data_IF_575720551246
#
_entry.id   IF_575720551246
#
_cell.length_a   1.000
_cell.length_b   1.000
_cell.length_c   1.000
_cell.angle_alpha   90.00
_cell.angle_beta   90.00
_cell.angle_gamma   90.00
#
_symmetry.space_group_name_H-M   'P 1'
#
loop_
_entity.id
_entity.type
_entity.pdbx_description
1 polymer ?
#
# COMPACT_ATOMS: atom_id res chain seq x y z
N UNK A 1 -25.92 32.54 -0.28
CA UNK A 1 -27.36 31.29 -0.43
C UNK A 1 -25.89 29.97 -0.12
N UNK A 2 -25.76 29.82 0.38
CA UNK A 2 -25.18 29.19 1.64
C UNK A 2 -25.89 27.56 0.66
N UNK A 3 -24.61 26.62 1.35
CA UNK A 3 -25.14 25.13 1.21
C UNK A 3 -23.77 24.32 1.44
N UNK A 4 -23.46 24.70 2.87
CA UNK A 4 -22.38 24.18 3.79
C UNK A 4 -23.17 22.74 3.78
N UNK A 5 -23.21 21.25 3.79
CA UNK A 5 -23.63 20.19 4.16
C UNK A 5 -22.95 19.53 5.08
N UNK A 6 -23.06 20.07 6.25
CA UNK A 6 -22.71 19.70 7.37
C UNK A 6 -23.41 18.69 8.37
N UNK A 7 -22.44 17.86 9.13
CA UNK A 7 -22.78 16.52 10.65
C UNK A 7 -23.59 15.41 10.03
N UNK A 8 -22.64 14.50 9.94
CA UNK A 8 -23.04 13.08 10.52
C UNK A 8 -22.05 12.92 11.25
N UNK A 9 -22.22 13.26 12.72
CA UNK A 9 -21.27 12.78 13.77
C UNK A 9 -22.24 11.66 14.31
N UNK A 10 -22.45 10.26 13.66
CA UNK A 10 -22.81 8.79 14.40
C UNK A 10 -21.34 8.56 15.57
N UNK A 11 -21.47 9.13 16.32
CA UNK A 11 -20.89 8.45 17.16
C UNK A 11 -21.17 6.49 18.07
N UNK A 12 -20.83 6.01 16.40
CA UNK A 12 -20.94 4.44 17.12
C UNK A 12 -19.70 4.45 17.41
N UNK A 13 -19.75 4.02 18.55
CA UNK A 13 -18.46 3.20 19.52
C UNK A 13 -18.42 2.12 18.52
N UNK A 14 -17.66 1.40 17.59
CA UNK A 14 -17.00 0.66 17.09
C UNK A 14 -16.27 0.68 17.44
N UNK A 15 -15.43 -0.88 17.98
CA UNK A 15 -14.57 -1.27 18.27
C UNK A 15 -13.30 -0.53 17.40
N UNK A 16 -12.31 -0.22 17.51
CA UNK A 16 -11.30 1.27 16.59
C UNK A 16 -10.92 -0.41 15.68
N UNK A 17 -11.36 -0.79 14.50
CA UNK A 17 -11.34 -1.48 13.41
C UNK A 17 -10.15 -0.57 12.78
N UNK A 18 -8.93 -0.12 12.65
CA UNK A 18 -8.24 0.72 11.76
C UNK A 18 -8.95 0.75 10.46
N UNK A 19 -9.97 1.48 10.23
CA UNK A 19 -10.22 1.66 9.00
C UNK A 19 -9.80 2.09 7.98
N UNK A 20 -9.10 1.86 7.07
CA UNK A 20 -8.62 2.47 5.84
C UNK A 20 -9.15 3.01 5.13
N UNK A 21 -9.23 4.89 5.04
CA UNK A 21 -10.08 5.53 4.37
C UNK A 21 -9.15 5.62 3.44
N UNK A 22 -9.65 5.87 2.13
CA UNK A 22 -9.40 6.40 0.69
C UNK A 22 -9.87 7.74 0.57
N UNK A 23 -8.52 8.68 0.56
CA UNK A 23 -8.87 10.00 0.12
C UNK A 23 -9.24 10.46 -1.05
N UNK A 24 -10.26 11.35 -1.50
CA UNK A 24 -10.66 11.11 -2.71
C UNK A 24 -10.53 10.97 -3.85
N UNK A 25 -10.48 10.39 -4.92
CA UNK A 25 -9.54 10.30 -6.10
C UNK A 25 -7.88 9.70 -6.06
N UNK A 26 -7.80 8.80 -4.90
CA UNK A 26 -6.85 7.92 -4.59
C UNK A 26 -7.08 6.82 -4.90
N UNK A 27 -6.26 6.22 -5.36
CA UNK A 27 -6.56 4.70 -6.16
C UNK A 27 -5.52 3.81 -5.08
N UNK A 28 -5.93 2.59 -5.35
CA UNK A 28 -4.95 2.04 -4.42
C UNK A 28 -4.49 0.84 -5.70
N UNK A 29 -2.92 0.25 -5.41
CA UNK A 29 -2.38 -0.43 -5.97
C UNK A 29 -1.56 -1.56 -5.62
N UNK A 30 -2.03 -3.00 -5.72
CA UNK A 30 -1.26 -4.08 -5.23
C UNK A 30 -0.35 -5.17 -6.42
N UNK A 31 0.30 -5.46 -5.77
CA UNK A 31 0.97 -6.68 -7.07
C UNK A 31 1.88 -7.48 -5.85
N UNK A 32 1.93 -8.73 -6.64
CA UNK A 32 2.75 -10.03 -6.52
C UNK A 32 3.63 -10.32 -7.62
N UNK A 33 4.80 -10.57 -7.40
CA UNK A 33 5.94 -11.28 -7.92
C UNK A 33 6.40 -12.23 -7.37
N UNK A 34 7.09 -13.35 -8.40
CA UNK A 34 8.39 -14.17 -7.81
C UNK A 34 9.41 -14.01 -7.80
N UNK A 35 10.69 -14.65 -6.77
CA UNK A 35 11.76 -14.58 -6.72
C UNK A 35 12.54 -14.32 -7.83
N UNK A 36 13.24 -13.57 -8.21
CA UNK A 36 14.21 -12.84 -9.22
C UNK A 36 13.10 -12.45 -10.35
N UNK A 37 12.06 -12.04 -10.19
CA UNK A 37 11.21 -11.30 -11.14
C UNK A 37 11.20 -10.30 -10.68
N UNK A 38 10.49 -8.92 -11.27
CA UNK A 38 10.62 -7.52 -11.45
C UNK A 38 8.84 -7.15 -10.90
N UNK A 39 8.77 -6.78 -9.93
CA UNK A 39 7.21 -5.92 -9.62
C UNK A 39 7.35 -4.61 -10.20
N UNK A 40 6.09 -4.40 -11.18
CA UNK A 40 6.11 -2.93 -11.90
C UNK A 40 4.60 -2.57 -11.11
N UNK A 41 4.98 -1.13 -10.51
CA UNK A 41 3.79 -0.33 -10.13
C UNK A 41 3.57 1.16 -10.94
N UNK A 42 2.44 1.06 -11.06
CA UNK A 42 2.16 2.38 -11.89
C UNK A 42 0.84 3.30 -11.77
N UNK A 43 1.17 4.24 -11.16
CA UNK A 43 -0.04 5.01 -11.14
C UNK A 43 -1.08 5.76 -11.69
N UNK A 44 -1.90 5.95 -11.93
CA UNK A 44 -2.96 6.14 -13.19
C UNK A 44 -2.99 8.29 -13.01
N UNK A 45 -2.77 8.63 -14.06
CA UNK A 45 -2.72 9.97 -14.28
C UNK A 45 -1.44 10.55 -13.65
N UNK A 46 -0.67 11.86 -13.85
CA UNK A 46 0.53 12.51 -13.49
C UNK A 46 0.27 12.70 -11.29
N UNK A 47 -0.36 11.01 -11.17
CA UNK A 47 -0.45 11.30 -9.73
C UNK A 47 0.74 10.19 -8.82
N UNK A 48 1.56 10.07 -8.07
CA UNK A 48 2.59 9.67 -7.20
C UNK A 48 2.34 8.66 -6.36
N UNK A 49 3.01 7.73 -5.97
CA UNK A 49 2.61 6.84 -4.71
C UNK A 49 3.14 8.10 -3.43
N UNK A 50 1.91 8.53 -2.58
CA UNK A 50 2.17 8.94 -1.65
C UNK A 50 1.72 8.05 -0.23
N UNK A 51 1.93 6.93 0.09
CA UNK A 51 1.66 6.20 1.01
C UNK A 51 2.03 4.51 0.46
N UNK A 52 2.75 3.76 0.72
CA UNK A 52 3.44 2.19 0.74
C UNK A 52 2.22 1.55 2.38
N UNK A 53 1.23 0.65 2.19
CA UNK A 53 0.58 -0.14 2.84
C UNK A 53 0.62 -0.76 3.68
N UNK A 54 1.80 -1.88 2.87
CA UNK A 54 2.52 -2.73 2.90
C UNK A 54 3.39 -3.98 2.07
N UNK A 55 4.42 -4.22 2.56
CA UNK A 55 5.54 -4.67 2.05
C UNK A 55 6.06 -5.80 2.53
N UNK A 56 6.29 -6.93 1.49
CA UNK A 56 7.08 -8.29 2.37
C UNK A 56 7.35 -8.53 1.29
N UNK A 57 8.78 -9.39 1.24
CA UNK A 57 9.74 -10.18 0.53
C UNK A 57 10.06 -11.64 1.31
N UNK A 58 9.69 -12.37 0.62
CA UNK A 58 9.21 -13.33 1.03
C UNK A 58 7.93 -14.49 0.46
N UNK A 59 6.81 -15.42 2.25
CA UNK A 59 5.41 -16.17 1.55
C UNK A 59 4.39 -15.00 1.87
N UNK A 60 3.93 -13.92 1.92
CA UNK A 60 3.11 -13.39 3.01
C UNK A 60 1.73 -13.91 2.75
N UNK A 61 0.73 -13.99 4.08
CA UNK A 61 -0.66 -15.12 4.11
C UNK A 61 -1.36 -13.90 2.90
N UNK A 62 -1.95 -14.21 2.07
CA UNK A 62 -3.04 -13.67 1.92
C UNK A 62 -2.39 -12.13 0.68
N UNK A 63 -3.32 -11.56 -0.10
CA UNK A 63 -3.02 -10.30 -1.14
C UNK A 63 -3.63 -9.50 -1.26
N UNK A 64 -3.33 -7.95 -1.74
CA UNK A 64 -4.18 -6.95 -1.59
C UNK A 64 -4.27 -6.76 -0.03
N UNK A 65 -5.18 -5.85 -0.02
CA UNK A 65 -5.37 -5.17 1.73
C UNK A 65 -5.82 -6.37 2.60
N UNK A 66 -5.79 -7.29 2.50
CA UNK A 66 -5.65 -8.71 3.36
C UNK A 66 -4.25 -9.17 3.39
N UNK A 67 -3.63 -8.79 2.64
CA UNK A 67 -2.26 -9.11 3.44
C UNK A 67 -1.81 -8.99 4.64
N UNK A 68 -1.03 -10.25 4.55
CA UNK A 68 -0.02 -10.32 5.98
C UNK A 68 1.49 -11.02 6.05
N UNK A 69 1.96 -10.43 6.89
CA UNK A 69 3.42 -11.08 7.49
C UNK A 69 2.96 -12.43 7.74
N UNK A 70 3.62 -13.48 7.34
CA UNK A 70 4.25 -14.72 7.65
C UNK A 70 5.35 -15.05 8.63
N UNK A 71 5.77 -15.95 9.01
CA UNK A 71 6.85 -16.20 9.41
C UNK A 71 8.32 -16.26 8.27
N UNK A 72 7.89 -16.38 6.76
CA UNK A 72 9.21 -16.24 5.78
C UNK A 72 8.63 -14.80 5.52
N UNK A 73 9.40 -13.50 6.20
CA UNK A 73 9.00 -12.35 5.63
C UNK A 73 10.46 -11.61 5.75
N UNK A 74 11.39 -10.57 5.31
CA UNK A 74 12.28 -9.66 5.28
C UNK A 74 11.92 -8.66 6.01
N UNK A 75 12.54 -8.36 7.16
CA UNK A 75 11.75 -7.43 8.40
C UNK A 75 12.23 -5.77 7.36
N UNK A 76 12.85 -5.49 6.42
CA UNK A 76 13.82 -4.34 6.14
C UNK A 76 12.81 -4.19 4.46
N UNK A 77 12.04 -5.22 4.32
CA UNK A 77 11.10 -4.93 2.94
C UNK A 77 10.35 -3.71 2.52
N UNK A 78 9.81 -3.38 3.93
CA UNK A 78 8.78 -2.04 4.19
C UNK A 78 9.72 -0.77 3.68
N UNK A 79 10.56 -0.37 4.52
CA UNK A 79 11.87 0.69 4.37
C UNK A 79 12.44 0.65 2.88
N UNK A 80 12.50 -0.36 2.29
CA UNK A 80 13.22 -1.05 0.89
C UNK A 80 12.04 -0.29 -0.09
N UNK A 81 11.10 -0.92 -0.17
CA UNK A 81 10.03 -0.47 -0.55
C UNK A 81 9.28 1.61 -0.46
N UNK A 82 9.67 1.60 0.70
CA UNK A 82 9.78 2.86 0.60
C UNK A 82 10.49 4.01 0.21
N UNK A 83 11.64 3.62 0.51
CA UNK A 83 12.34 4.06 -0.24
C UNK A 83 12.55 4.11 -1.93
N UNK A 84 12.21 3.49 -2.43
CA UNK A 84 12.03 2.91 -4.15
C UNK A 84 10.87 4.08 -4.45
N UNK A 85 9.80 3.28 -3.76
CA UNK A 85 8.39 3.62 -4.56
C UNK A 85 7.67 5.07 -4.26
N UNK A 86 7.63 5.70 -2.93
CA UNK A 86 7.13 7.30 -2.33
C UNK A 86 7.81 8.12 -3.31
N UNK A 87 6.54 9.04 -3.53
CA UNK A 87 7.22 9.94 -4.35
C UNK A 87 7.50 9.96 -5.39
N UNK A 88 7.28 8.30 -6.26
CA UNK A 88 7.53 8.15 -7.66
C UNK A 88 5.57 7.91 -8.34
N UNK A 89 5.51 7.86 -9.83
CA UNK A 89 4.47 7.72 -10.66
C UNK A 89 4.69 6.11 -10.97
N UNK A 90 5.95 6.35 -10.52
CA UNK A 90 6.15 4.38 -11.18
C UNK A 90 7.23 4.02 -10.22
N UNK A 91 6.56 3.17 -10.10
CA UNK A 91 7.91 2.11 -9.26
C UNK A 91 8.32 0.79 -10.05
N UNK A 92 9.75 0.21 -9.93
CA UNK A 92 10.07 -1.22 -10.76
C UNK A 92 11.06 -1.74 -9.97
N UNK A 93 10.71 -3.03 -8.98
CA UNK A 93 11.62 -3.32 -7.60
C UNK A 93 11.90 -4.69 -8.38
N UNK A 94 13.06 -5.10 -8.53
CA UNK A 94 13.54 -6.56 -8.15
C UNK A 94 13.37 -7.65 -7.51
N UNK A 95 12.36 -8.47 -6.68
CA UNK A 95 12.04 -9.35 -5.67
C UNK A 95 13.59 -10.15 -6.08
N UNK A 96 14.28 -9.75 -5.55
CA UNK A 96 15.65 -10.55 -4.97
C UNK A 96 16.50 -10.25 -3.35
N UNK A 97 17.19 -10.94 -3.02
CA UNK A 97 17.84 -11.18 -1.87
C UNK A 97 18.83 -9.94 -1.32
N UNK A 98 18.94 -8.81 -2.57
CA UNK A 98 19.67 -7.65 -2.44
C UNK A 98 18.89 -6.79 -2.15
N UNK A 99 17.24 -7.05 -2.20
CA UNK A 99 16.67 -6.24 -2.58
C UNK A 99 15.23 -5.95 -1.18
N UNK A 100 16.08 -7.37 -0.71
CA UNK A 100 14.70 -7.49 0.45
C UNK A 100 14.78 -6.32 1.44
#
# INVERSE_FOLDING_TARGET
MSAACALTLLLLVHASIGQLILDPGASMLSGTTGENSTLTLSCPSSRVMSKILFASYGMPENLGLAAKYSSCHATISMNVIENYCLKQPFCSVEANNSTE
#
